data_IF_849831095767
#
_entry.id   IF_849831095767
#
_cell.length_a   1.000
_cell.length_b   1.000
_cell.length_c   1.000
_cell.angle_alpha   90.00
_cell.angle_beta   90.00
_cell.angle_gamma   90.00
#
_symmetry.space_group_name_H-M   'P 1'
#
loop_
_entity.id
_entity.type
_entity.pdbx_description
1 polymer ?
#
# COMPACT_ATOMS: atom_id res chain seq x y z
N UNK A 1 -23.95 42.54 20.78
CA UNK A 1 -23.67 41.38 19.66
C UNK A 1 -23.16 39.96 20.01
N UNK A 2 -23.82 38.99 18.89
CA UNK A 2 -23.61 37.80 19.85
C UNK A 2 -22.58 37.54 18.55
N UNK A 3 -21.27 37.56 19.27
CA UNK A 3 -20.10 36.63 18.65
C UNK A 3 -20.60 35.12 17.84
N UNK A 4 -20.72 35.06 17.16
CA UNK A 4 -21.25 33.70 16.15
C UNK A 4 -19.46 33.14 15.66
N UNK A 5 -19.14 32.68 16.84
CA UNK A 5 -18.28 31.56 16.64
C UNK A 5 -18.42 30.60 15.53
N UNK A 6 -17.97 30.81 14.42
CA UNK A 6 -18.15 29.89 13.07
C UNK A 6 -16.97 28.97 13.25
N UNK A 7 -16.80 28.09 13.94
CA UNK A 7 -15.48 26.98 14.31
C UNK A 7 -15.00 27.51 12.45
N UNK A 8 -13.89 27.61 12.32
CA UNK A 8 -12.87 27.56 11.21
C UNK A 8 -13.12 26.07 10.46
N UNK A 9 -13.72 25.95 9.46
CA UNK A 9 -13.37 24.53 8.96
C UNK A 9 -11.96 23.84 8.86
N UNK A 10 -11.48 22.88 9.48
CA UNK A 10 -10.13 22.32 9.61
C UNK A 10 -9.60 22.51 8.21
N UNK A 11 -8.02 23.20 8.09
CA UNK A 11 -7.10 23.70 7.25
C UNK A 11 -7.33 22.19 6.53
N UNK A 12 -7.12 21.33 7.07
CA UNK A 12 -6.82 20.32 6.77
C UNK A 12 -7.49 18.77 6.48
N UNK A 13 -8.18 17.94 5.58
CA UNK A 13 -9.15 17.22 5.29
C UNK A 13 -8.74 15.57 5.72
N UNK A 14 -9.31 15.23 6.38
CA UNK A 14 -8.87 13.42 6.70
C UNK A 14 -8.95 12.92 4.99
N UNK A 15 -9.85 11.99 4.83
CA UNK A 15 -10.07 11.46 3.79
C UNK A 15 -11.58 11.95 3.38
N UNK A 16 -12.27 12.63 3.63
CA UNK A 16 -13.94 13.47 3.28
C UNK A 16 -13.99 13.44 1.91
N UNK A 17 -12.82 13.62 1.21
CA UNK A 17 -12.71 14.41 -0.35
C UNK A 17 -12.80 12.84 -0.85
N UNK A 18 -12.77 11.62 -0.68
CA UNK A 18 -12.95 10.36 -1.28
C UNK A 18 -14.52 9.82 -1.25
N UNK A 19 -15.15 10.65 -0.33
CA UNK A 19 -16.29 10.45 -0.59
C UNK A 19 -17.29 10.62 -1.45
N UNK A 20 -16.76 11.83 -2.28
CA UNK A 20 -17.30 12.62 -3.87
C UNK A 20 -16.49 12.13 -4.56
N UNK A 21 -15.69 11.15 -5.14
CA UNK A 21 -15.30 10.22 -5.99
C UNK A 21 -16.30 9.44 -6.99
N UNK A 22 -16.92 9.88 -8.03
CA UNK A 22 -17.61 9.66 -8.62
C UNK A 22 -16.95 8.35 -9.22
N UNK A 23 -16.96 6.69 -9.59
CA UNK A 23 -16.66 5.82 -10.16
C UNK A 23 -16.71 5.99 -11.35
N UNK A 24 -15.22 5.50 -12.23
CA UNK A 24 -15.48 4.91 -13.23
C UNK A 24 -16.96 3.72 -13.58
N UNK A 25 -17.56 4.66 -14.31
CA UNK A 25 -18.80 3.04 -14.77
C UNK A 25 -18.66 1.93 -15.46
N UNK A 26 -17.46 1.98 -16.03
CA UNK A 26 -16.71 0.83 -16.53
C UNK A 26 -16.31 -0.10 -15.52
N UNK A 27 -15.52 0.54 -14.55
CA UNK A 27 -14.97 0.15 -13.61
C UNK A 27 -16.51 -0.51 -12.73
N UNK A 28 -17.25 0.06 -12.27
CA UNK A 28 -18.54 -0.18 -11.46
C UNK A 28 -19.14 -1.11 -12.40
N UNK A 29 -19.17 -1.32 -13.84
CA UNK A 29 -20.10 -2.11 -14.56
C UNK A 29 -19.37 -3.64 -14.62
N UNK A 30 -17.96 -3.67 -14.35
CA UNK A 30 -17.22 -5.07 -14.24
C UNK A 30 -17.35 -5.48 -13.37
N UNK A 31 -17.10 -4.87 -11.86
CA UNK A 31 -17.26 -5.27 -10.52
C UNK A 31 -19.11 -5.84 -10.49
N UNK A 32 -19.85 -5.02 -10.81
CA UNK A 32 -21.08 -5.82 -10.95
C UNK A 32 -21.20 -7.01 -11.96
N UNK A 33 -20.52 -7.23 -12.27
CA UNK A 33 -20.27 -8.43 -13.64
C UNK A 33 -19.56 -9.66 -12.82
N UNK A 34 -18.88 -9.24 -11.67
CA UNK A 34 -17.92 -10.19 -11.65
C UNK A 34 -18.94 -10.74 -10.12
N UNK A 35 -19.55 -9.98 -9.71
CA UNK A 35 -20.58 -9.76 -8.24
C UNK A 35 -21.42 -11.01 -8.83
N UNK A 36 -22.05 -11.13 -9.87
CA UNK A 36 -23.17 -11.50 -10.32
C UNK A 36 -22.89 -12.51 -10.98
N UNK A 37 -22.01 -12.84 -11.24
CA UNK A 37 -21.22 -14.21 -12.04
C UNK A 37 -21.18 -15.30 -10.37
N UNK A 38 -20.43 -14.71 -9.31
CA UNK A 38 -20.31 -15.39 -8.02
C UNK A 38 -21.83 -15.65 -7.55
N UNK A 39 -22.48 -14.47 -7.70
CA UNK A 39 -24.28 -15.00 -6.79
C UNK A 39 -24.69 -16.05 -8.17
N UNK A 40 -24.51 -16.40 -9.29
CA UNK A 40 -24.91 -17.43 -10.00
C UNK A 40 -24.26 -18.09 -9.62
N UNK A 41 -23.30 -18.68 -9.37
CA UNK A 41 -22.24 -20.13 -9.14
C UNK A 41 -23.22 -19.94 -7.85
N UNK A 42 -23.01 -19.50 -6.57
CA UNK A 42 -23.61 -19.98 -5.57
C UNK A 42 -24.84 -20.54 -5.29
N UNK A 43 -25.82 -19.71 -6.06
CA UNK A 43 -27.09 -20.44 -6.78
C UNK A 43 -27.53 -21.54 -7.61
N UNK A 44 -26.49 -22.02 -8.11
CA UNK A 44 -26.27 -22.93 -9.16
C UNK A 44 -25.52 -24.00 -8.32
N UNK A 45 -24.81 -23.79 -7.33
CA UNK A 45 -23.92 -24.81 -7.01
C UNK A 45 -22.74 -25.71 -8.26
N UNK A 46 -22.92 -24.75 -8.86
CA UNK A 46 -21.37 -25.63 -9.88
C UNK A 46 -20.24 -25.50 -9.95
N UNK A 47 -19.72 -25.97 -8.49
CA UNK A 47 -18.30 -25.76 -8.51
C UNK A 47 -17.70 -27.08 -8.34
N UNK A 48 -16.43 -27.10 -8.62
CA UNK A 48 -15.62 -27.59 -8.73
C UNK A 48 -14.03 -27.95 -8.48
N UNK A 49 -13.30 -28.56 -8.11
CA UNK A 49 -12.02 -28.49 -7.50
C UNK A 49 -10.56 -28.00 -8.93
N UNK A 50 -11.11 -28.47 -9.98
CA UNK A 50 -10.35 -28.13 -11.42
C UNK A 50 -11.35 -28.07 -12.41
N UNK A 51 -10.70 -27.14 -12.88
CA UNK A 51 -10.89 -26.26 -14.32
C UNK A 51 -10.56 -27.00 -15.32
N UNK A 52 -11.58 -28.13 -15.80
CA UNK A 52 -11.29 -29.29 -16.87
C UNK A 52 -11.94 -28.18 -18.60
N UNK A 53 -11.51 -28.02 -19.51
CA UNK A 53 -12.02 -27.87 -20.70
C UNK A 53 -13.30 -28.61 -21.39
N UNK A 54 -12.77 -30.13 -20.89
CA UNK A 54 -14.18 -31.20 -21.57
C UNK A 54 -15.41 -31.25 -21.03
N UNK A 55 -15.30 -30.51 -19.51
CA UNK A 55 -15.87 -30.48 -18.79
C UNK A 55 -17.47 -29.06 -18.81
N UNK A 56 -16.79 -28.31 -19.18
CA UNK A 56 -17.31 -26.52 -19.42
C UNK A 56 -18.34 -26.94 -20.05
N UNK A 57 -20.08 -27.40 -19.90
CA UNK A 57 -21.23 -27.83 -20.52
C UNK A 57 -22.15 -26.72 -19.51
N UNK A 58 -21.88 -26.09 -18.89
CA UNK A 58 -22.86 -25.17 -18.09
C UNK A 58 -21.97 -23.91 -17.28
N UNK A 59 -22.48 -22.83 -17.47
CA UNK A 59 -21.87 -21.45 -16.76
C UNK A 59 -23.06 -21.12 -16.16
N UNK A 60 -22.18 -20.58 -14.67
CA UNK A 60 -21.06 -20.17 -14.40
C UNK A 60 -20.30 -21.57 -13.88
N UNK A 61 -19.09 -21.86 -13.71
CA UNK A 61 -18.46 -22.98 -13.43
C UNK A 61 -17.46 -22.41 -12.08
N UNK A 62 -16.88 -22.76 -11.23
CA UNK A 62 -15.86 -22.14 -10.15
C UNK A 62 -15.59 -23.08 -9.29
N UNK A 63 -14.11 -22.30 -9.03
CA UNK A 63 -13.28 -23.34 -7.34
C UNK A 63 -13.65 -22.27 -6.31
N UNK A 64 -13.86 -22.52 -5.25
CA UNK A 64 -13.48 -21.93 -3.87
C UNK A 64 -12.72 -22.57 -2.97
N UNK A 65 -11.62 -21.81 -2.49
CA UNK A 65 -10.65 -22.45 -1.57
C UNK A 65 -10.49 -21.30 -0.20
N UNK A 66 -10.00 -21.71 0.99
CA UNK A 66 -9.80 -20.95 2.23
C UNK A 66 -8.74 -21.69 2.51
N UNK A 67 -7.91 -20.34 2.69
CA UNK A 67 -6.20 -20.58 3.08
C UNK A 67 -5.80 -19.50 4.50
N UNK A 68 -5.77 -19.39 5.53
CA UNK A 68 -5.61 -18.68 6.68
C UNK A 68 -6.45 -17.30 6.41
N UNK A 69 -7.32 -17.85 6.58
CA UNK A 69 -8.78 -17.12 6.97
C UNK A 69 -9.00 -16.05 5.78
N UNK A 70 -8.50 -16.24 4.84
CA UNK A 70 -8.93 -15.36 3.66
C UNK A 70 -9.55 -16.34 2.58
N UNK A 71 -10.48 -16.62 1.87
CA UNK A 71 -11.31 -16.91 0.88
C UNK A 71 -11.08 -16.29 -0.47
N UNK A 72 -10.76 -17.45 -1.06
CA UNK A 72 -10.34 -17.47 -2.62
C UNK A 72 -11.78 -18.09 -3.73
N UNK A 73 -12.06 -17.46 -4.69
CA UNK A 73 -13.00 -17.58 -5.31
C UNK A 73 -12.15 -17.51 -6.62
N UNK A 74 -12.82 -18.48 -7.69
CA UNK A 74 -12.34 -18.51 -8.96
C UNK A 74 -14.21 -18.43 -9.95
N UNK A 75 -14.57 -17.92 -11.26
CA UNK A 75 -15.60 -17.90 -11.56
C UNK A 75 -15.54 -18.06 -13.26
N UNK A 76 -15.49 -19.07 -13.61
CA UNK A 76 -15.18 -19.23 -14.96
C UNK A 76 -16.82 -18.97 -16.01
N UNK A 77 -17.06 -17.78 -16.65
CA UNK A 77 -18.32 -17.08 -17.34
C UNK A 77 -18.65 -17.58 -18.55
N UNK A 78 -17.95 -17.52 -19.48
CA UNK A 78 -18.00 -17.83 -20.68
C UNK A 78 -16.49 -18.77 -21.14
N UNK A 79 -16.95 -19.89 -22.21
CA UNK A 79 -15.76 -20.75 -23.05
C UNK A 79 -16.07 -20.40 -24.38
N UNK A 80 -15.32 -19.86 -25.04
CA UNK A 80 -15.06 -19.91 -26.49
C UNK A 80 -14.01 -21.35 -27.18
N UNK A 81 -14.61 -22.60 -27.66
CA UNK A 81 -13.88 -23.56 -28.14
C UNK A 81 -12.91 -23.18 -29.78
N UNK A 82 -12.01 -23.89 -29.59
CA UNK A 82 -11.20 -23.68 -31.24
C UNK A 82 -10.63 -25.08 -31.33
N UNK A 83 -10.22 -25.83 -32.68
CA UNK A 83 -9.58 -27.05 -32.76
C UNK A 83 -8.46 -27.27 -31.67
N UNK A 84 -7.87 -25.99 -31.18
CA UNK A 84 -6.27 -26.34 -30.63
C UNK A 84 -6.57 -26.26 -29.30
N UNK A 85 -7.67 -24.71 -28.59
CA UNK A 85 -7.40 -24.85 -27.16
C UNK A 85 -9.21 -23.81 -26.88
N UNK A 86 -9.73 -23.88 -25.80
CA UNK A 86 -10.56 -22.83 -25.24
C UNK A 86 -10.13 -21.91 -24.87
N UNK A 87 -10.70 -20.34 -24.50
CA UNK A 87 -10.81 -18.67 -24.55
C UNK A 87 -11.98 -19.16 -23.63
N UNK A 88 -11.36 -18.77 -22.04
CA UNK A 88 -12.26 -18.91 -21.48
C UNK A 88 -12.24 -17.43 -21.12
N UNK A 89 -13.41 -16.49 -20.12
CA UNK A 89 -13.57 -15.87 -19.53
C UNK A 89 -13.50 -15.94 -17.59
N UNK A 90 -12.66 -15.38 -17.05
CA UNK A 90 -12.41 -15.80 -15.20
C UNK A 90 -13.04 -14.55 -14.80
N UNK A 91 -13.46 -14.68 -13.74
CA UNK A 91 -13.17 -13.50 -12.57
C UNK A 91 -12.79 -14.41 -11.26
N UNK A 92 -12.24 -13.69 -10.10
CA UNK A 92 -11.26 -13.97 -8.98
C UNK A 92 -12.39 -13.12 -7.78
N UNK A 93 -12.51 -13.66 -6.75
CA UNK A 93 -13.25 -13.09 -5.42
C UNK A 93 -11.71 -13.10 -4.55
N UNK A 94 -11.26 -12.55 -3.73
CA UNK A 94 -10.45 -12.19 -2.56
C UNK A 94 -11.44 -11.83 -1.67
N UNK A 95 -11.50 -12.87 -0.66
CA UNK A 95 -12.38 -12.21 0.92
C UNK A 95 -11.04 -11.79 2.29
N UNK A 96 -10.41 -10.94 2.42
CA UNK A 96 -9.65 -10.76 3.39
C UNK A 96 -10.21 -9.89 4.54
N UNK A 97 -9.64 -10.55 5.89
CA UNK A 97 -10.40 -10.23 7.27
C UNK A 97 -9.61 -8.63 6.93
N UNK A 98 -10.56 -7.73 7.51
CA UNK A 98 -10.35 -6.03 8.14
C UNK A 98 -10.66 -6.16 9.25
N UNK A 99 -9.94 -5.52 10.23
CA UNK A 99 -10.61 -4.92 11.51
C UNK A 99 -10.56 -3.56 10.94
N UNK A 100 -12.22 -3.10 11.49
CA UNK A 100 -12.60 -1.99 11.60
C UNK A 100 -13.39 -1.73 10.25
N UNK A 101 -13.76 -2.47 9.69
CA UNK A 101 -15.11 -2.45 8.59
C UNK A 101 -16.00 -3.03 9.36
N UNK A 102 -17.56 -2.35 8.86
CA UNK A 102 -18.68 -2.54 9.92
C UNK A 102 -18.90 -4.22 9.18
N UNK A 103 -18.47 -4.60 8.28
CA UNK A 103 -18.28 -6.09 8.34
C UNK A 103 -17.50 -7.23 8.55
N UNK A 104 -16.23 -6.37 9.09
CA UNK A 104 -15.29 -7.41 9.05
C UNK A 104 -14.33 -7.96 8.33
N UNK A 105 -14.59 -7.55 7.10
CA UNK A 105 -14.17 -8.45 6.21
C UNK A 105 -13.57 -7.29 4.57
N UNK A 106 -13.18 -7.52 3.84
CA UNK A 106 -12.93 -6.87 2.18
C UNK A 106 -12.95 -7.85 1.31
N UNK A 107 -13.82 -7.44 0.38
CA UNK A 107 -14.11 -8.23 -1.04
C UNK A 107 -13.30 -7.67 -2.09
N UNK A 108 -12.31 -8.01 -2.71
CA UNK A 108 -11.41 -7.65 -3.49
C UNK A 108 -11.74 -8.52 -5.04
N UNK A 109 -11.88 -8.34 -5.91
CA UNK A 109 -12.57 -9.16 -7.42
C UNK A 109 -11.55 -8.23 -8.30
N UNK A 110 -11.17 -9.66 -9.21
CA UNK A 110 -10.49 -9.54 -10.27
C UNK A 110 -10.96 -9.64 -11.57
N UNK A 111 -10.52 -9.80 -12.38
CA UNK A 111 -10.65 -9.96 -14.11
C UNK A 111 -9.95 -10.67 -15.69
N UNK A 112 -9.79 -11.54 -15.88
CA UNK A 112 -9.17 -11.73 -17.05
C UNK A 112 -10.21 -11.94 -18.11
N UNK A 113 -10.20 -11.90 -19.43
CA UNK A 113 -11.20 -11.91 -20.85
C UNK A 113 -10.10 -12.66 -21.41
N UNK A 114 -10.34 -14.01 -22.50
CA UNK A 114 -9.32 -14.77 -23.64
C UNK A 114 -8.49 -15.38 -22.76
N UNK A 115 -8.48 -15.80 -21.97
CA UNK A 115 -7.61 -16.86 -21.19
C UNK A 115 -7.51 -18.01 -21.71
N UNK A 116 -6.52 -18.50 -22.29
CA UNK A 116 -6.27 -20.05 -23.10
C UNK A 116 -6.08 -20.68 -22.24
N UNK A 117 -7.34 -22.00 -22.58
CA UNK A 117 -6.70 -23.34 -21.81
C UNK A 117 -6.85 -24.48 -23.08
N UNK A 118 -5.74 -24.97 -22.84
CA UNK A 118 -5.58 -26.30 -23.61
C UNK A 118 -6.30 -27.08 -23.14
N UNK A 119 -6.67 -28.41 -24.32
CA UNK A 119 -7.87 -29.30 -24.08
C UNK A 119 -6.54 -30.71 -23.05
N UNK A 120 -5.63 -30.32 -22.88
CA UNK A 120 -5.01 -31.34 -21.76
C UNK A 120 -5.40 -30.73 -20.33
N UNK A 121 -6.19 -29.38 -20.24
CA UNK A 121 -6.44 -28.94 -18.73
C UNK A 121 -5.60 -28.47 -18.37
N UNK A 122 -4.88 -27.14 -19.31
CA UNK A 122 -3.63 -26.29 -18.48
C UNK A 122 -3.67 -25.30 -19.22
N UNK A 123 -3.36 -24.22 -18.45
CA UNK A 123 -3.36 -22.58 -18.82
C UNK A 123 -2.12 -22.74 -19.61
N UNK A 124 -2.59 -21.94 -20.90
CA UNK A 124 -0.79 -22.14 -21.79
C UNK A 124 -0.45 -20.81 -21.79
N UNK A 125 0.50 -20.10 -20.80
CA UNK A 125 1.05 -19.15 -20.09
C UNK A 125 0.83 -19.03 -18.63
N UNK A 126 0.85 -17.50 -18.22
CA UNK A 126 0.13 -17.02 -17.33
C UNK A 126 -0.79 -16.52 -17.11
N UNK A 127 -2.02 -17.26 -16.35
CA UNK A 127 -3.78 -16.45 -16.50
C UNK A 127 -3.54 -15.32 -15.24
N UNK A 128 -3.56 -14.06 -15.66
CA UNK A 128 -3.14 -12.64 -14.75
C UNK A 128 -4.49 -12.31 -14.19
N UNK A 129 -5.00 -12.42 -13.69
CA UNK A 129 -6.69 -11.40 -13.62
C UNK A 129 -5.80 -10.30 -12.88
N UNK A 130 -6.61 -9.02 -13.19
CA UNK A 130 -6.57 -7.87 -13.18
C UNK A 130 -6.74 -7.16 -12.12
N UNK A 131 -6.94 -6.80 -10.51
CA UNK A 131 -7.35 -5.92 -9.98
C UNK A 131 -8.36 -5.37 -10.40
N UNK A 132 -9.93 -5.38 -10.31
CA UNK A 132 -10.56 -4.10 -11.07
C UNK A 132 -10.88 -2.66 -10.27
N UNK A 133 -10.42 -1.60 -10.63
CA UNK A 133 -10.66 -0.70 -10.41
C UNK A 133 -9.56 -0.50 -9.14
N UNK A 134 -9.13 0.82 -8.25
CA UNK A 134 -8.48 0.95 -6.85
C UNK A 134 -9.43 0.87 -6.19
N UNK A 135 -8.94 -0.16 -5.26
CA UNK A 135 -9.14 -0.09 -3.90
C UNK A 135 -8.83 0.53 -2.41
N UNK A 136 -9.61 1.52 -2.43
CA UNK A 136 -8.97 2.52 -1.38
C UNK A 136 -9.69 1.45 0.28
N UNK A 137 -8.82 2.22 1.17
CA UNK A 137 -8.93 1.21 2.65
C UNK A 137 -8.79 2.36 3.26
N UNK A 138 -9.57 2.58 3.89
CA UNK A 138 -9.38 3.67 5.44
C UNK A 138 -9.45 3.04 6.43
N UNK A 139 -8.45 3.46 7.92
CA UNK A 139 -8.36 2.99 9.10
C UNK A 139 -7.86 4.25 9.45
N UNK A 140 -7.89 3.38 11.23
CA UNK A 140 -7.06 4.52 12.26
C UNK A 140 -8.06 5.79 12.17
N UNK A 141 -9.37 5.50 12.67
CA UNK A 141 -9.80 6.79 12.41
C UNK A 141 -10.19 7.81 11.45
N UNK A 142 -10.40 7.59 10.07
CA UNK A 142 -9.92 8.29 8.74
C UNK A 142 -8.49 9.13 9.09
N UNK A 143 -7.49 8.75 9.05
CA UNK A 143 -5.81 9.31 9.88
C UNK A 143 -5.27 8.82 8.35
N UNK A 144 -5.37 7.44 8.04
CA UNK A 144 -4.26 6.46 6.82
C UNK A 144 -5.37 5.70 6.19
N UNK A 145 -4.93 5.79 4.72
CA UNK A 145 -5.93 5.53 3.59
C UNK A 145 -4.37 4.48 2.47
N UNK A 146 -4.86 2.68 2.89
CA UNK A 146 -4.21 1.98 2.23
C UNK A 146 -5.18 2.05 0.28
N UNK A 147 -4.17 2.53 -0.29
CA UNK A 147 -5.01 2.04 -2.10
C UNK A 147 -4.20 0.97 -2.28
N UNK A 148 -5.03 -0.32 -2.84
CA UNK A 148 -4.86 -1.06 -4.21
C UNK A 148 -4.80 -0.73 -5.02
N UNK A 149 -3.78 -0.45 -6.37
CA UNK A 149 -4.29 0.03 -7.38
C UNK A 149 -4.81 -1.01 -8.45
N UNK A 150 -5.62 -1.01 -8.76
CA UNK A 150 -6.68 -1.40 -10.23
C UNK A 150 -5.76 -1.81 -11.42
N UNK A 151 -5.56 -2.79 -11.93
CA UNK A 151 -5.21 -2.41 -13.50
C UNK A 151 -6.58 -2.49 -14.39
N UNK A 152 -6.22 -2.46 -15.75
CA UNK A 152 -7.09 -2.57 -17.21
C UNK A 152 -7.12 -4.56 -17.10
N UNK A 153 -8.49 -4.45 -17.39
CA UNK A 153 -9.15 -6.05 -18.13
C UNK A 153 -8.15 -5.91 -19.24
N UNK A 154 -7.24 -6.98 -19.68
CA UNK A 154 -7.09 -7.43 -21.22
C UNK A 154 -7.84 -8.16 -21.79
N UNK A 155 -8.44 -7.56 -22.53
CA UNK A 155 -10.17 -8.55 -23.45
C UNK A 155 -9.25 -9.47 -24.71
N UNK A 156 -8.05 -9.14 -25.06
CA UNK A 156 -7.42 -9.94 -26.19
C UNK A 156 -6.51 -10.97 -25.98
N UNK A 157 -6.16 -11.22 -25.17
CA UNK A 157 -5.37 -12.71 -24.76
C UNK A 157 -5.14 -12.73 -23.14
N UNK A 158 -6.32 -12.34 -22.17
CA UNK A 158 -5.95 -12.75 -20.96
C UNK A 158 -4.68 -12.42 -20.17
N UNK A 159 -4.24 -11.72 -20.65
CA UNK A 159 -3.12 -11.09 -19.12
C UNK A 159 -3.29 -9.34 -18.65
N UNK A 160 -2.62 -9.36 -17.29
CA UNK A 160 -2.78 -7.89 -17.44
C UNK A 160 -2.39 -6.54 -18.15
N UNK A 161 -2.82 -5.96 -18.09
CA UNK A 161 -2.40 -4.93 -18.41
C UNK A 161 -2.07 -3.88 -17.58
N UNK A 162 -0.65 -3.44 -17.37
CA UNK A 162 0.32 -2.55 -16.60
C UNK A 162 0.64 -3.06 -15.24
N UNK A 163 0.47 -4.61 -14.93
CA UNK A 163 1.21 -5.55 -14.06
C UNK A 163 1.34 -4.59 -12.07
N UNK A 164 -0.35 -4.01 -12.17
CA UNK A 164 -0.11 -3.60 -11.09
C UNK A 164 -0.75 -4.27 -9.76
N UNK A 165 -1.98 -4.19 -9.21
CA UNK A 165 -2.19 -5.28 -8.57
C UNK A 165 -2.92 -6.60 -9.28
N UNK A 166 -2.69 -7.61 -9.13
CA UNK A 166 -3.12 -8.73 -10.02
C UNK A 166 -3.12 -9.99 -9.06
N UNK A 167 -3.68 -11.52 -9.76
CA UNK A 167 -3.71 -12.93 -9.34
C UNK A 167 -3.46 -13.53 -10.20
N UNK A 168 -2.24 -14.56 -10.14
CA UNK A 168 -2.46 -15.89 -11.36
C UNK A 168 -2.82 -16.76 -10.70
N UNK A 169 -3.99 -17.37 -11.57
CA UNK A 169 -4.85 -18.77 -11.18
C UNK A 169 -3.65 -20.09 -12.35
N UNK A 170 -3.95 -20.96 -11.95
CA UNK A 170 -4.36 -22.39 -12.51
C UNK A 170 -5.64 -22.82 -12.57
N UNK A 171 -5.69 -24.11 -13.22
CA UNK A 171 -6.68 -24.97 -13.04
C UNK A 171 -7.63 -25.32 -11.63
N UNK A 172 -6.42 -25.24 -10.99
CA UNK A 172 -6.77 -25.93 -9.82
C UNK A 172 -7.25 -24.91 -8.67
N UNK A 173 -6.96 -23.37 -8.62
CA UNK A 173 -7.43 -22.05 -8.25
C UNK A 173 -6.25 -21.04 -7.60
N UNK A 174 -6.17 -20.39 -7.15
CA UNK A 174 -5.06 -18.96 -7.61
C UNK A 174 -3.83 -19.88 -6.48
N UNK A 175 -2.90 -19.02 -7.68
CA UNK A 175 -1.34 -19.80 -7.53
C UNK A 175 -0.57 -18.62 -7.19
N UNK A 176 -0.85 -17.31 -7.17
CA UNK A 176 -0.03 -16.05 -6.97
C UNK A 176 -1.18 -15.03 -6.69
N UNK A 177 -0.66 -13.99 -5.35
CA UNK A 177 -0.79 -12.80 -5.62
C UNK A 177 0.14 -11.67 -5.40
N UNK A 178 -0.35 -11.19 -6.45
CA UNK A 178 0.81 -9.54 -6.73
C UNK A 178 0.31 -8.74 -6.76
N UNK A 179 0.62 -7.54 -5.10
CA UNK A 179 -0.26 -6.23 -4.78
C UNK A 179 0.64 -4.93 -5.31
N UNK A 180 0.16 -3.43 -5.43
CA UNK A 180 0.98 -2.78 -5.73
C UNK A 180 -0.24 -1.18 -5.46
N UNK A 181 0.36 -0.87 -4.55
CA UNK A 181 -0.70 0.20 -3.99
C UNK A 181 0.73 1.52 -3.52
N UNK A 182 -0.11 2.26 -2.55
CA UNK A 182 0.20 3.21 -1.76
C UNK A 182 -0.04 3.16 -0.37
N UNK A 183 0.39 3.72 0.36
CA UNK A 183 -0.22 4.53 2.17
C UNK A 183 -0.19 5.83 1.86
N UNK A 184 -1.28 6.31 1.89
CA UNK A 184 -1.17 7.77 2.44
C UNK A 184 -2.16 8.64 3.99
N UNK A 185 -1.38 9.23 4.69
CA UNK A 185 -1.37 9.97 5.80
C UNK A 185 -2.07 11.35 5.44
N UNK A 186 -3.32 11.00 6.46
CA UNK A 186 -3.75 12.70 6.61
C UNK A 186 -3.17 13.67 7.09
N UNK A 187 -3.20 14.91 6.25
CA UNK A 187 -2.70 15.81 6.75
C UNK A 187 -3.03 16.37 7.70
N UNK A 188 -3.94 16.35 8.84
CA UNK A 188 -4.23 16.25 9.96
C UNK A 188 -3.23 15.70 10.85
N UNK A 189 -2.85 14.91 10.70
CA UNK A 189 -1.63 14.25 11.27
C UNK A 189 -0.03 14.82 10.49
N UNK A 190 0.30 14.72 9.23
CA UNK A 190 1.68 14.99 8.76
C UNK A 190 1.47 15.67 7.81
N UNK A 191 2.12 16.24 7.47
CA UNK A 191 2.28 17.47 6.08
C UNK A 191 3.70 16.88 5.19
N UNK A 192 3.43 17.20 4.17
CA UNK A 192 4.90 16.77 3.34
C UNK A 192 5.68 18.20 3.26
N UNK A 193 7.03 17.98 3.36
CA UNK A 193 7.63 19.54 3.21
C UNK A 193 8.86 18.96 2.25
N UNK A 194 9.56 20.61 1.61
CA UNK A 194 10.51 19.74 0.17
C UNK A 194 11.46 19.64 1.03
N UNK A 195 12.68 19.32 -0.11
CA UNK A 195 14.01 19.07 0.24
C UNK A 195 14.61 20.17 1.51
N UNK A 196 14.41 21.47 1.03
CA UNK A 196 14.57 22.93 2.45
C UNK A 196 13.96 22.25 3.59
N UNK A 197 13.07 21.64 3.73
CA UNK A 197 12.33 22.05 4.97
C UNK A 197 11.01 22.77 4.66
N UNK A 198 10.33 23.01 3.74
CA UNK A 198 9.84 24.14 3.53
C UNK A 198 8.18 23.09 3.51
N UNK A 199 7.24 23.60 4.26
CA UNK A 199 5.67 22.95 3.85
C UNK A 199 5.37 22.73 2.40
N UNK A 200 4.65 21.94 2.08
CA UNK A 200 4.46 21.32 0.58
C UNK A 200 2.87 22.35 0.60
N UNK A 201 2.92 22.41 -0.97
CA UNK A 201 0.72 22.91 -0.93
C UNK A 201 -0.04 22.13 -0.45
N UNK A 202 -1.15 22.81 -0.34
CA UNK A 202 -2.39 21.93 0.14
C UNK A 202 -2.64 20.54 -1.16
N UNK A 203 -2.63 21.06 -1.68
CA UNK A 203 -2.89 20.24 -3.15
C UNK A 203 -2.07 20.52 -4.21
N UNK A 204 -1.86 19.33 -4.68
CA UNK A 204 -1.04 18.91 -5.68
C UNK A 204 -1.70 18.94 -7.02
N UNK A 205 -1.36 18.28 -8.64
CA UNK A 205 -2.03 17.90 -9.87
C UNK A 205 -2.31 16.13 -9.59
N UNK A 206 -3.04 15.59 -9.89
CA UNK A 206 -3.20 14.17 -9.34
C UNK A 206 -2.37 13.62 -10.76
N UNK A 207 -1.16 13.02 -10.04
CA UNK A 207 -0.39 12.03 -11.22
C UNK A 207 -1.08 11.05 -12.20
N UNK A 208 -2.57 10.81 -11.87
CA UNK A 208 -3.09 9.72 -12.88
C UNK A 208 -4.02 10.64 -13.69
N UNK A 209 -4.71 11.75 -13.10
CA UNK A 209 -5.60 12.86 -13.79
C UNK A 209 -5.48 13.85 -13.86
N UNK A 210 -4.43 14.92 -14.87
CA UNK A 210 -4.14 15.99 -14.71
C UNK A 210 -5.12 17.09 -14.81
N UNK A 211 -6.70 16.71 -15.43
CA UNK A 211 -7.46 17.29 -14.69
C UNK A 211 -7.80 17.83 -13.15
N UNK A 212 -7.59 17.30 -12.57
CA UNK A 212 -8.20 16.96 -11.23
C UNK A 212 -6.78 17.27 -10.06
N UNK A 213 -7.22 18.78 -8.92
CA UNK A 213 -6.44 18.46 -8.05
C UNK A 213 -6.59 17.48 -6.87
N UNK A 214 -5.95 17.22 -6.26
CA UNK A 214 -5.74 16.42 -5.03
C UNK A 214 -5.22 16.67 -3.78
N UNK A 215 -5.62 16.56 -2.35
CA UNK A 215 -4.52 16.94 -1.22
C UNK A 215 -3.51 16.14 -1.22
N UNK A 216 -2.32 17.69 -1.32
CA UNK A 216 -0.88 16.78 -1.23
C UNK A 216 -0.69 16.20 0.30
N UNK A 217 -0.72 14.56 -0.26
CA UNK A 217 -0.24 13.84 1.42
C UNK A 217 0.59 12.87 1.54
N UNK A 218 1.40 13.11 2.45
CA UNK A 218 2.45 12.43 3.08
C UNK A 218 2.00 10.68 2.40
N UNK A 219 2.64 10.46 1.27
CA UNK A 219 2.64 8.91 0.57
C UNK A 219 4.04 7.87 0.49
N UNK A 220 3.52 6.64 0.88
CA UNK A 220 4.38 5.67 0.37
C UNK A 220 3.92 4.47 -0.44
N UNK A 221 4.70 4.71 -1.56
CA UNK A 221 4.43 3.42 -2.24
C UNK A 221 5.33 2.33 -1.80
N UNK A 222 4.40 1.42 -2.84
CA UNK A 222 4.75 -0.26 -2.52
C UNK A 222 4.57 -1.31 -3.23
N UNK A 223 5.21 -2.26 -3.52
CA UNK A 223 4.78 -3.54 -4.51
C UNK A 223 5.40 -4.43 -3.89
N UNK A 224 3.98 -5.57 -3.56
CA UNK A 224 4.55 -6.60 -2.97
C UNK A 224 3.85 -7.63 -3.44
N UNK A 225 5.24 -9.02 -4.17
CA UNK A 225 4.76 -10.30 -5.00
C UNK A 225 4.75 -11.18 -3.84
N UNK A 226 3.33 -11.82 -3.66
CA UNK A 226 3.67 -12.95 -2.42
C UNK A 226 2.63 -14.41 -3.10
N UNK A 227 3.01 -15.23 -2.62
CA UNK A 227 2.65 -16.45 -2.74
C UNK A 227 1.61 -16.84 -1.47
N UNK A 228 1.67 -16.05 -0.92
CA UNK A 228 0.64 -16.01 0.58
C UNK A 228 0.64 -15.07 1.24
N UNK A 229 -0.48 -14.31 1.51
CA UNK A 229 -0.79 -13.03 2.32
C UNK A 229 -0.01 -13.15 3.37
N UNK A 230 0.73 -14.13 4.01
CA UNK A 230 1.35 -13.97 5.39
C UNK A 230 2.96 -14.00 5.04
N UNK A 231 3.34 -13.61 3.61
CA UNK A 231 4.74 -13.34 3.45
C UNK A 231 4.75 -11.90 2.94
N UNK A 232 4.71 -10.98 3.74
CA UNK A 232 4.45 -9.30 3.17
C UNK A 232 5.99 -8.62 3.42
N UNK A 233 6.66 -8.65 2.20
CA UNK A 233 7.58 -7.53 2.36
C UNK A 233 7.34 -6.06 1.53
N UNK A 234 7.60 -5.29 2.46
CA UNK A 234 6.94 -3.53 1.67
C UNK A 234 8.11 -2.69 1.83
N UNK A 235 8.67 -2.45 0.11
CA UNK A 235 9.57 -1.14 0.51
C UNK A 235 8.69 -0.07 0.51
N UNK A 236 8.69 0.90 0.82
CA UNK A 236 7.99 1.90 1.10
C UNK A 236 9.10 3.40 1.07
N UNK A 237 8.92 4.06 -0.25
CA UNK A 237 9.48 5.69 -0.26
C UNK A 237 8.50 6.42 0.30
N UNK A 238 8.70 6.85 0.92
CA UNK A 238 7.78 8.05 2.14
C UNK A 238 8.42 8.96 1.97
N UNK A 239 7.22 9.74 1.50
CA UNK A 239 7.33 11.72 1.31
C UNK A 239 7.59 12.05 2.53
N UNK A 240 8.80 13.06 2.35
CA UNK A 240 9.62 13.54 3.43
C UNK A 240 8.34 14.59 4.23
N UNK A 241 8.51 14.77 5.46
CA UNK A 241 6.86 15.37 5.70
C UNK A 241 7.45 16.12 7.78
N UNK A 242 6.91 16.35 8.15
CA UNK A 242 6.42 17.34 9.70
C UNK A 242 5.30 16.93 9.91
N UNK A 243 4.94 17.17 11.29
CA UNK A 243 3.85 16.99 11.91
C UNK A 243 2.73 18.39 11.78
N UNK A 244 1.78 17.71 11.60
CA UNK A 244 0.84 19.34 11.72
C UNK A 244 0.58 20.23 12.39
N UNK A 245 0.48 19.60 13.51
CA UNK A 245 0.11 20.61 14.78
C UNK A 245 1.55 21.14 15.70
N UNK A 246 2.45 20.93 14.95
CA UNK A 246 3.60 21.90 15.05
C UNK A 246 3.83 22.33 14.17
N UNK A 247 3.26 22.36 12.92
CA UNK A 247 3.37 23.62 12.17
C UNK A 247 2.42 24.59 11.91
N UNK A 248 1.09 23.92 12.74
CA UNK A 248 0.42 24.81 13.03
C UNK A 248 0.63 26.18 14.50
N UNK A 249 1.05 25.69 15.03
CA UNK A 249 1.79 26.51 15.89
C UNK A 249 2.65 27.71 15.50
N UNK A 250 2.15 28.70 14.98
CA UNK A 250 2.90 29.68 14.09
C UNK A 250 4.03 30.43 15.35
N UNK A 251 3.90 30.39 16.23
CA UNK A 251 4.91 30.95 17.24
C UNK A 251 6.18 29.76 17.31
N UNK A 252 6.18 28.46 16.70
CA UNK A 252 7.47 27.47 17.37
C UNK A 252 7.90 26.57 15.81
N UNK A 253 8.99 26.77 15.56
CA UNK A 253 9.47 25.64 14.39
C UNK A 253 8.84 24.11 14.89
N UNK A 254 9.08 23.35 13.90
CA UNK A 254 8.56 22.30 14.06
C UNK A 254 9.99 21.21 13.39
N UNK A 255 9.34 20.21 13.74
CA UNK A 255 10.45 18.77 13.19
C UNK A 255 10.27 18.76 11.92
N UNK A 256 10.89 18.36 10.82
CA UNK A 256 11.64 18.04 9.81
C UNK A 256 11.99 16.51 9.05
N UNK A 257 11.29 15.20 9.11
CA UNK A 257 11.73 14.00 8.81
C UNK A 257 12.11 14.09 7.47
N UNK A 258 13.37 13.41 7.36
CA UNK A 258 13.96 13.36 5.76
C UNK A 258 13.85 11.35 5.88
N UNK A 259 13.13 11.18 5.13
CA UNK A 259 13.32 9.62 4.78
C UNK A 259 13.70 8.97 3.40
N UNK A 260 14.13 8.37 3.47
CA UNK A 260 14.62 7.62 2.50
C UNK A 260 15.17 6.07 2.40
N UNK A 261 14.25 5.16 1.68
CA UNK A 261 14.24 3.92 1.50
C UNK A 261 13.79 3.37 3.38
N UNK A 262 12.28 3.03 3.56
CA UNK A 262 11.50 2.08 4.54
C UNK A 262 11.23 0.88 4.22
N UNK A 263 11.65 0.06 4.81
CA UNK A 263 11.14 -1.47 4.24
C UNK A 263 10.20 -1.99 6.02
N UNK A 264 9.12 -2.26 5.64
CA UNK A 264 8.31 -3.30 6.70
C UNK A 264 8.33 -5.02 6.34
N UNK A 265 9.15 -5.50 6.90
CA UNK A 265 9.29 -6.79 6.58
C UNK A 265 7.87 -7.61 7.71
N UNK A 266 7.08 -8.09 7.33
CA UNK A 266 6.16 -9.08 7.64
C UNK A 266 6.64 -10.69 7.98
N UNK A 267 7.85 -10.92 7.02
CA UNK A 267 7.87 -12.23 5.78
C UNK A 267 8.57 -12.94 6.51
N UNK A 268 7.96 -13.86 7.02
CA UNK A 268 8.66 -15.62 7.58
C UNK A 268 9.71 -16.42 6.88
N UNK A 269 9.99 -16.12 5.28
CA UNK A 269 10.66 -16.91 4.41
C UNK A 269 11.45 -15.87 3.30
N UNK A 270 11.51 -14.54 3.82
CA UNK A 270 12.60 -13.65 3.03
C UNK A 270 12.91 -12.71 3.77
N UNK A 271 13.68 -11.91 3.45
CA UNK A 271 13.99 -10.25 4.10
C UNK A 271 14.76 -9.68 2.58
N UNK A 272 14.66 -8.44 2.72
CA UNK A 272 14.97 -7.69 1.11
C UNK A 272 16.69 -7.46 1.57
N UNK A 273 17.50 -8.09 0.33
CA UNK A 273 18.97 -8.51 0.36
C UNK A 273 19.48 -6.64 0.82
N UNK A 274 18.92 -5.69 0.70
CA UNK A 274 19.12 -4.27 1.17
C UNK A 274 19.19 -3.78 2.52
N UNK A 275 18.55 -4.94 3.15
CA UNK A 275 18.90 -5.07 4.94
C UNK A 275 20.08 -5.07 5.61
N UNK A 276 20.42 -3.87 6.38
CA UNK A 276 21.87 -4.37 7.27
C UNK A 276 21.94 -4.15 8.20
N UNK A 277 21.87 -5.38 8.51
CA UNK A 277 22.55 -5.79 10.25
C UNK A 277 23.40 -5.48 10.80
N UNK A 278 23.31 -4.96 12.04
CA UNK A 278 24.38 -4.38 13.00
C UNK A 278 25.34 -5.73 13.19
N UNK A 279 26.32 -6.30 13.48
CA UNK A 279 27.45 -6.96 13.79
C UNK A 279 26.75 -7.73 14.94
N UNK A 280 26.43 -6.54 15.51
CA UNK A 280 25.94 -7.24 17.13
C UNK A 280 24.17 -8.23 16.96
N UNK A 281 24.27 -8.47 16.03
CA UNK A 281 22.89 -9.51 15.47
C UNK A 281 23.26 -11.00 15.34
N UNK A 282 24.87 -10.69 14.20
CA UNK A 282 25.07 -12.29 14.34
C UNK A 282 25.95 -12.42 15.63
N UNK A 283 26.89 -11.80 16.61
CA UNK A 283 27.10 -11.90 18.47
C UNK A 283 26.40 -12.47 18.97
N UNK A 284 25.13 -11.66 19.05
CA UNK A 284 24.12 -12.13 20.24
C UNK A 284 23.15 -13.07 19.45
N UNK A 285 23.16 -13.81 18.48
CA UNK A 285 22.36 -14.79 17.60
C UNK A 285 20.97 -14.19 17.87
N UNK A 286 20.72 -13.10 17.23
CA UNK A 286 19.12 -12.90 17.07
C UNK A 286 18.44 -13.13 16.07
N UNK A 287 19.32 -13.03 14.89
CA UNK A 287 18.97 -13.88 13.59
C UNK A 287 18.64 -15.70 14.04
N UNK A 288 18.52 -16.10 14.97
CA UNK A 288 18.43 -17.61 14.89
C UNK A 288 18.02 -18.81 13.79
N UNK A 289 16.86 -18.16 13.02
CA UNK A 289 16.09 -18.63 11.90
C UNK A 289 17.01 -18.25 10.96
N UNK A 290 18.21 -17.52 10.75
CA UNK A 290 18.31 -17.06 9.52
C UNK A 290 18.11 -15.51 9.20
N UNK A 291 18.56 -14.74 8.67
CA UNK A 291 18.51 -13.57 7.65
C UNK A 291 16.54 -13.26 7.52
N UNK A 292 15.95 -14.57 6.69
CA UNK A 292 15.16 -14.45 6.10
C UNK A 292 13.96 -14.44 7.11
N UNK A 293 14.04 -14.86 8.29
CA UNK A 293 13.08 -14.66 8.97
C UNK A 293 12.88 -13.65 9.93
N UNK A 294 13.63 -12.64 9.60
CA UNK A 294 13.74 -11.39 10.60
C UNK A 294 12.65 -10.23 10.21
N UNK A 295 12.11 -9.88 11.33
CA UNK A 295 10.69 -8.79 10.67
C UNK A 295 10.87 -7.68 11.75
N UNK A 296 10.56 -6.68 11.04
CA UNK A 296 10.77 -5.46 11.65
C UNK A 296 10.62 -4.40 10.32
N UNK A 297 10.92 -2.81 10.89
CA UNK A 297 10.85 -1.87 10.03
C UNK A 297 12.88 -1.40 9.46
N UNK A 298 13.18 -1.64 8.72
CA UNK A 298 14.75 -1.06 7.98
C UNK A 298 14.17 0.27 7.43
N UNK A 299 14.80 1.06 7.77
CA UNK A 299 15.06 2.57 7.40
C UNK A 299 16.63 2.90 6.94
N UNK A 300 16.93 3.42 5.43
CA UNK A 300 17.95 2.98 5.14
C UNK A 300 19.10 4.33 5.45
N UNK A 301 17.82 5.06 5.33
CA UNK A 301 18.47 6.50 6.25
C UNK A 301 17.17 7.09 7.05
N UNK A 302 17.33 8.04 8.35
CA UNK A 302 16.62 8.79 8.76
C UNK A 302 17.21 10.17 9.00
N UNK A 303 17.03 11.46 8.81
CA UNK A 303 17.32 12.52 9.25
C UNK A 303 16.08 13.40 9.77
N UNK A 304 16.48 13.74 11.02
CA UNK A 304 15.67 14.58 11.65
C UNK A 304 16.49 15.88 11.98
N UNK A 305 15.35 16.85 10.96
CA UNK A 305 16.06 18.55 11.95
C UNK A 305 15.54 18.85 12.42
N UNK A 306 16.05 19.33 13.61
CA UNK A 306 15.07 20.34 14.79
C UNK A 306 14.21 21.51 14.66
N UNK A 307 13.56 21.96 15.11
CA UNK A 307 12.68 23.12 15.27
C UNK A 307 13.85 24.17 15.12
N UNK A 308 13.36 25.64 14.12
CA UNK A 308 14.39 26.48 14.26
C UNK A 308 15.06 26.93 15.05
N UNK A 309 14.29 26.51 16.38
CA UNK A 309 14.67 27.98 17.41
C UNK A 309 16.41 26.96 17.77
N UNK A 310 16.26 25.77 17.46
CA UNK A 310 17.63 25.32 17.44
C UNK A 310 19.19 25.39 16.88
N UNK A 311 19.23 26.72 17.03
CA UNK A 311 20.47 27.43 15.67
C UNK A 311 21.33 28.46 16.88
N UNK A 312 22.28 28.74 16.44
CA UNK A 312 23.02 29.43 16.73
C UNK A 312 23.08 30.84 16.17
N UNK A 313 22.83 31.81 16.76
CA UNK A 313 22.66 33.68 16.39
C UNK A 313 23.47 34.03 15.21
N UNK A 314 24.83 33.45 15.02
CA UNK A 314 25.93 33.89 14.05
C UNK A 314 25.68 32.63 12.86
N UNK A 315 24.75 31.33 13.01
CA UNK A 315 24.69 30.68 11.67
C UNK A 315 22.92 30.26 12.01
N UNK A 316 21.93 31.87 11.45
CA UNK A 316 20.45 31.32 11.64
C UNK A 316 19.87 30.38 10.84
N UNK A 317 20.76 29.70 9.53
CA UNK A 317 20.38 28.86 8.28
C UNK A 317 20.79 27.84 9.07
N UNK A 318 21.81 27.25 9.88
CA UNK A 318 22.04 26.13 10.29
C UNK A 318 21.72 25.14 11.57
N UNK A 319 20.39 24.66 11.12
CA UNK A 319 19.43 23.74 12.03
C UNK A 319 20.65 22.67 12.46
N UNK A 320 20.34 22.22 14.12
CA UNK A 320 20.48 20.56 14.60
C UNK A 320 20.41 19.74 13.37
N UNK A 321 21.03 18.71 13.25
CA UNK A 321 20.29 17.35 12.73
C UNK A 321 20.48 16.06 13.47
N UNK A 322 19.68 15.58 13.22
CA UNK A 322 20.31 13.88 13.92
C UNK A 322 20.15 13.12 12.90
N UNK A 323 20.85 12.17 12.60
CA UNK A 323 20.59 11.55 11.43
C UNK A 323 21.23 9.57 11.77
N UNK A 324 20.15 8.63 11.74
CA UNK A 324 20.21 7.58 11.38
C UNK A 324 20.70 6.44 10.23
N UNK A 325 21.64 5.89 10.52
CA UNK A 325 22.20 4.92 8.99
C UNK A 325 21.60 3.45 9.68
N UNK A 326 21.19 2.92 8.61
CA UNK A 326 20.91 1.31 8.57
C UNK A 326 19.94 1.23 9.86
N UNK A 327 18.66 1.86 9.83
CA UNK A 327 18.13 1.69 11.30
C UNK A 327 16.98 0.89 10.96
N UNK A 328 17.26 -0.28 12.54
CA UNK A 328 16.39 -1.61 12.40
C UNK A 328 15.73 -1.35 13.15
N UNK A 329 13.85 -1.46 13.39
CA UNK A 329 12.77 -1.30 14.74
C UNK A 329 12.78 -2.67 14.56
N UNK A 330 12.82 -3.38 15.41
CA UNK A 330 12.48 -5.28 16.03
C UNK A 330 11.89 -5.29 17.55
N UNK A 331 11.67 -6.56 17.62
CA UNK A 331 11.44 -7.28 18.80
C UNK A 331 12.37 -7.12 19.80
N UNK A 332 13.79 -6.91 19.42
CA UNK A 332 15.46 -6.38 20.08
C UNK A 332 15.35 -4.67 20.42
N UNK A 333 14.34 -3.94 19.86
CA UNK A 333 14.87 -1.97 19.83
C UNK A 333 14.99 -1.65 18.34
N UNK A 334 15.58 -0.64 19.01
CA UNK A 334 16.24 -0.19 17.92
C UNK A 334 18.04 -0.03 17.44
N UNK A 335 18.10 0.02 16.90
CA UNK A 335 19.57 -0.38 16.48
C UNK A 335 19.98 0.45 14.93
N UNK A 336 21.04 0.91 14.73
CA UNK A 336 21.95 1.74 13.66
C UNK A 336 23.10 2.45 13.86
N UNK A 337 23.56 3.08 12.77
CA UNK A 337 24.52 4.39 12.82
C UNK A 337 23.99 5.31 13.38
N UNK A 338 23.93 6.39 14.38
CA UNK A 338 23.57 7.20 14.91
C UNK A 338 24.85 8.15 14.88
N UNK A 339 24.21 9.85 14.40
CA UNK A 339 25.56 10.77 14.06
C UNK A 339 24.43 12.32 14.20
N UNK A 340 25.03 13.03 14.99
CA UNK A 340 24.26 14.44 14.84
C UNK A 340 25.17 16.03 14.02
N UNK A 341 24.90 16.67 13.27
CA UNK A 341 25.36 16.95 12.98
C UNK A 341 24.88 19.10 13.83
N UNK A 342 25.48 20.25 13.36
CA UNK A 342 25.72 21.30 13.87
C UNK A 342 25.47 21.29 15.43
N UNK A 343 25.96 20.47 15.77
CA UNK A 343 25.91 20.95 17.10
C UNK A 343 26.79 22.25 17.94
N UNK A 344 26.17 22.54 18.76
CA UNK A 344 26.94 23.85 19.24
C UNK A 344 26.75 23.42 20.81
N UNK A 345 27.90 24.38 21.48
CA UNK A 345 28.55 24.50 23.21
C UNK A 345 26.46 25.20 23.77
N UNK A 346 26.33 24.27 24.99
CA UNK A 346 25.60 25.24 25.41
C UNK A 346 25.59 26.44 25.91
N UNK A 347 26.77 27.17 25.89
CA UNK A 347 27.05 28.57 26.13
C UNK A 347 26.92 29.66 24.97
N UNK A 348 26.41 28.81 23.90
CA UNK A 348 25.90 29.26 22.55
C UNK A 348 24.38 29.15 22.02
N UNK A 349 24.02 28.36 22.86
CA UNK A 349 22.46 28.01 22.44
C UNK A 349 21.32 29.04 23.00
N UNK A 350 20.36 29.48 22.51
CA UNK A 350 19.56 29.90 22.50
C UNK A 350 18.39 29.62 22.85
N UNK A 351 18.11 29.39 23.95
CA UNK A 351 16.58 28.69 24.29
C UNK A 351 15.43 29.54 24.36
N UNK A 352 15.35 30.77 24.76
CA UNK A 352 14.57 31.87 24.84
C UNK A 352 15.14 33.29 25.13
N UNK A 353 14.03 34.16 24.08
CA UNK A 353 14.80 35.52 24.43
C UNK A 353 15.46 36.65 25.57
N UNK A 354 15.38 35.48 26.39
CA UNK A 354 16.02 36.39 27.99
C UNK A 354 17.74 36.07 27.69
N UNK A 355 18.50 35.16 27.05
CA UNK A 355 19.78 35.11 26.21
C UNK A 355 20.34 35.31 25.42
N UNK A 356 19.52 36.64 24.97
CA UNK A 356 20.04 36.92 23.12
C UNK A 356 20.64 38.08 23.45
#
# INVERSE_FOLDING_TARGET
MKYNFSNPKPIFSGFEDLAFQVGDPNVDKEIGRAMGAFDALEKSGNFTNTINPNELTQFPVGIRQTESNVEYGIVITKAVFTPQYALINAYARVVTPQAGTDSGKKTLYFGAEGIKLSYEGKIVGDAKLSLIGDVNMIFNKNQWMLTLEGGLIDTNNGQSTNDKTYLVMDCNGVKELSLKGNVQISRELLVPIDANGNVGPNEIQSPTDKTRTIPNRVRGDFAIKSSNWNDLLVKVNLTDFAITSQVESSDKGFFSFFVNEAILDLSDLRTDSGVVFPQKYEQEGYLISGVESWRGIFVQSLMVGLPEEFKKSDQPNKRITLEAQNLLIDSYGVSGSFSAMNLFPLEQGITSNQNA
#
